data_IF_293302870527
#
_entry.id   IF_293302870527
#
_cell.length_a   1.000
_cell.length_b   1.000
_cell.length_c   1.000
_cell.angle_alpha   90.00
_cell.angle_beta   90.00
_cell.angle_gamma   90.00
#
_symmetry.space_group_name_H-M   'P 1'
#
loop_
_entity.id
_entity.type
_entity.pdbx_description
1 polymer ?
#
# COMPACT_ATOMS: atom_id res chain seq x y z
N UNK A 1 -10.39 -11.68 15.12
CA UNK A 1 -9.54 -11.00 14.07
C UNK A 1 -8.18 -11.22 13.87
N UNK A 2 -8.39 -12.34 12.66
CA UNK A 2 -6.86 -12.86 12.32
C UNK A 2 -6.29 -12.45 11.77
N UNK A 3 -5.14 -12.37 12.25
CA UNK A 3 -4.18 -11.01 11.53
C UNK A 3 -3.57 -11.83 9.97
N UNK A 4 -3.86 -10.91 9.48
CA UNK A 4 -3.26 -11.86 7.56
C UNK A 4 -1.85 -12.15 8.16
N UNK A 5 -1.41 -13.36 7.54
CA UNK A 5 -0.25 -13.78 7.69
C UNK A 5 0.49 -13.60 6.05
N UNK A 6 -0.28 -13.32 5.24
CA UNK A 6 -0.36 -13.14 3.96
C UNK A 6 0.27 -11.94 3.17
N UNK A 7 1.12 -11.80 2.15
CA UNK A 7 0.95 -10.46 1.60
C UNK A 7 -0.20 -10.05 0.89
N UNK A 8 -0.66 -8.82 1.11
CA UNK A 8 -2.26 -8.28 0.95
C UNK A 8 -2.15 -7.36 0.12
N UNK A 9 -2.86 -7.34 -0.85
CA UNK A 9 -2.71 -5.94 -1.79
C UNK A 9 -3.81 -5.04 -1.18
N UNK A 10 -3.63 -4.04 -0.49
CA UNK A 10 -4.54 -2.67 -0.43
C UNK A 10 -5.45 -2.27 -1.05
N UNK A 11 -4.77 -1.73 -2.04
CA UNK A 11 -5.45 -1.11 -2.97
C UNK A 11 -4.80 -0.89 -4.36
N UNK A 12 -5.07 -0.95 -5.51
CA UNK A 12 -4.86 -0.53 -7.11
C UNK A 12 -5.34 0.94 -7.50
N UNK A 13 -4.87 1.62 -8.15
CA UNK A 13 -4.78 2.76 -8.75
C UNK A 13 -4.24 2.84 -9.95
N UNK A 14 -5.02 3.60 -10.87
CA UNK A 14 -4.36 3.88 -12.36
C UNK A 14 -4.75 5.38 -12.80
N UNK A 15 -3.48 6.08 -13.49
CA UNK A 15 -3.74 7.59 -14.34
C UNK A 15 -3.32 7.04 -15.31
N UNK A 16 -4.14 7.35 -16.50
CA UNK A 16 -3.79 7.13 -17.70
C UNK A 16 -3.31 5.60 -18.25
N UNK A 17 -1.87 5.27 -18.66
CA UNK A 17 -1.60 4.28 -18.80
C UNK A 17 -0.63 3.88 -17.27
N UNK A 18 -0.45 4.60 -16.44
CA UNK A 18 0.41 3.97 -15.18
C UNK A 18 -0.65 3.69 -14.03
N UNK A 19 0.31 2.68 -13.64
CA UNK A 19 -0.82 1.90 -12.26
C UNK A 19 0.20 1.51 -11.19
N UNK A 20 -0.45 2.00 -10.17
CA UNK A 20 -0.32 2.40 -8.68
C UNK A 20 -0.70 1.03 -7.71
N UNK A 21 0.27 0.51 -6.81
CA UNK A 21 -0.44 -0.60 -5.71
C UNK A 21 0.20 -0.46 -4.37
N UNK A 22 -0.89 -0.71 -3.55
CA UNK A 22 0.22 -0.96 -2.08
C UNK A 22 0.21 -2.28 -1.67
N UNK A 23 1.11 -2.73 -1.16
CA UNK A 23 1.00 -4.51 -0.77
C UNK A 23 1.27 -4.33 0.72
N UNK A 24 0.92 -5.05 1.50
CA UNK A 24 1.00 -4.99 3.08
C UNK A 24 1.87 -6.33 2.83
N UNK A 25 2.47 -6.76 4.09
CA UNK A 25 3.44 -7.69 4.42
C UNK A 25 3.19 -8.00 6.34
N UNK A 26 2.13 -8.45 6.69
CA UNK A 26 2.05 -8.28 8.18
C UNK A 26 3.44 -9.22 8.77
N UNK A 27 4.43 -9.17 9.77
CA UNK A 27 5.25 -10.02 10.26
C UNK A 27 4.75 -9.75 11.81
N UNK A 28 5.79 -10.60 12.37
CA UNK A 28 5.76 -10.86 13.55
C UNK A 28 6.12 -9.62 14.89
N UNK A 29 7.20 -8.63 14.17
CA UNK A 29 7.67 -7.73 14.87
C UNK A 29 7.39 -6.33 14.22
N UNK A 30 7.00 -6.38 12.92
CA UNK A 30 6.77 -5.25 12.10
C UNK A 30 5.91 -5.32 10.92
N UNK A 31 5.32 -4.51 10.44
CA UNK A 31 4.43 -4.57 9.49
C UNK A 31 5.09 -3.43 8.40
N UNK A 32 5.15 -4.44 7.21
CA UNK A 32 5.98 -3.58 5.86
C UNK A 32 4.54 -3.33 5.45
N UNK A 33 4.94 -2.35 4.59
CA UNK A 33 3.95 -1.69 3.58
C UNK A 33 5.10 -1.40 1.87
N UNK A 34 4.73 -2.21 1.09
CA UNK A 34 5.77 -1.66 0.10
C UNK A 34 4.35 -0.75 -0.92
N UNK A 35 5.24 0.37 -1.58
CA UNK A 35 4.57 0.66 -2.88
C UNK A 35 5.02 0.39 -4.28
N UNK A 36 4.06 0.39 -5.17
CA UNK A 36 4.78 -0.13 -6.66
C UNK A 36 4.13 0.87 -7.54
N UNK A 37 4.86 1.37 -9.08
CA UNK A 37 4.42 2.27 -9.77
C UNK A 37 5.21 1.04 -11.39
N UNK A 38 4.09 1.31 -11.75
CA UNK A 38 3.94 0.43 -13.25
C UNK A 38 4.76 -0.80 -12.95
N UNK A 39 4.60 -1.61 -11.93
CA UNK A 39 5.26 -2.56 -11.71
C UNK A 39 6.82 -3.03 -10.99
N UNK A 40 7.55 -1.33 -11.00
CA UNK A 40 8.25 -0.94 -9.87
C UNK A 40 8.00 -0.95 -8.23
N UNK A 41 8.88 -1.29 -7.68
CA UNK A 41 9.23 -0.95 -5.85
C UNK A 41 9.42 0.28 -6.27
N UNK A 42 8.71 0.97 -5.58
CA UNK A 42 9.26 2.47 -5.03
C UNK A 42 9.88 2.73 -4.00
N UNK A 43 8.76 2.35 -2.80
CA UNK A 43 9.46 2.52 -1.38
C UNK A 43 8.71 1.46 -0.85
N UNK A 44 9.39 1.01 0.24
CA UNK A 44 9.38 -0.18 1.15
C UNK A 44 9.40 0.96 2.80
N UNK A 45 8.19 0.73 4.15
CA UNK A 45 8.54 1.47 5.04
C UNK A 45 8.25 0.30 5.91
N UNK A 46 8.65 0.37 7.26
CA UNK A 46 8.12 -0.89 8.42
C UNK A 46 7.47 0.25 9.51
N UNK A 47 6.37 -0.50 9.98
CA UNK A 47 5.35 -0.23 11.34
C UNK A 47 5.28 -0.88 12.12
N UNK A 48 5.73 -0.26 13.63
CA UNK A 48 5.35 -1.18 14.67
C UNK A 48 3.71 -2.08 14.84
N UNK A 49 3.34 -1.64 13.95
CA UNK A 49 1.60 -2.11 14.10
C UNK A 49 1.31 -1.89 12.85
N UNK A 50 0.00 -3.25 12.18
CA UNK A 50 -0.54 -3.12 11.30
C UNK A 50 -1.38 -1.47 10.74
N UNK A 51 -1.99 -1.09 12.28
CA UNK A 51 -3.12 -0.32 11.91
C UNK A 51 -2.30 0.97 11.50
N UNK A 52 -1.11 1.09 12.04
CA UNK A 52 0.13 2.74 11.69
C UNK A 52 0.43 2.42 9.86
N UNK A 53 0.83 1.07 9.69
CA UNK A 53 0.77 0.49 8.19
C UNK A 53 -0.18 1.04 7.04
N UNK A 54 -1.66 0.25 7.68
CA UNK A 54 -3.14 0.83 6.60
C UNK A 54 -2.91 2.08 7.13
N UNK A 55 -2.97 2.90 8.10
CA UNK A 55 -3.50 4.35 8.06
C UNK A 55 -2.26 5.03 6.74
N UNK A 56 -0.98 4.48 7.09
CA UNK A 56 -0.10 5.09 5.96
C UNK A 56 -0.99 4.63 4.87
N UNK A 57 -1.28 4.01 4.44
CA UNK A 57 -1.24 3.54 2.47
C UNK A 57 -2.46 4.01 2.46
N UNK A 58 -3.30 4.81 3.47
CA UNK A 58 -5.14 5.18 3.12
C UNK A 58 -4.44 6.84 2.67
N UNK A 59 -3.24 7.21 3.59
CA UNK A 59 -3.13 8.86 3.04
C UNK A 59 -2.56 8.94 2.04
N UNK A 60 -1.86 7.92 1.62
CA UNK A 60 -0.79 7.83 -0.11
C UNK A 60 -1.90 7.42 -0.83
N UNK A 61 -3.16 6.73 -0.90
CA UNK A 61 -3.92 6.59 -1.46
C UNK A 61 -4.72 8.20 -1.83
N UNK A 62 -5.17 9.13 -0.61
CA UNK A 62 -5.66 9.64 -0.53
C UNK A 62 -4.34 11.09 -1.51
N UNK A 63 -3.52 10.82 -1.29
CA UNK A 63 -2.93 11.85 -2.35
C UNK A 63 -2.68 11.52 -3.92
N UNK A 64 -2.63 10.22 -4.17
CA UNK A 64 -3.22 9.76 -5.59
C UNK A 64 -4.42 10.25 -5.81
N UNK A 65 -5.46 9.86 -5.06
CA UNK A 65 -6.62 10.75 -5.75
C UNK A 65 -6.96 12.03 -6.08
N UNK A 66 -5.71 12.86 -5.36
CA UNK A 66 -5.67 14.05 -5.38
C UNK A 66 -5.09 14.69 -6.56
N UNK A 67 -4.03 13.81 -6.79
CA UNK A 67 -3.47 13.67 -8.28
C UNK A 67 -3.85 13.48 -9.36
N UNK A 68 -4.90 13.00 -9.38
CA UNK A 68 -6.20 12.88 -10.18
C UNK A 68 -5.56 10.45 -10.56
N UNK A 69 -5.43 10.00 -9.93
CA UNK A 69 -5.61 8.60 -10.03
C UNK A 69 -6.89 8.48 -9.51
N UNK A 70 -7.12 7.40 -9.94
CA UNK A 70 -8.32 6.82 -9.53
C UNK A 70 -8.72 5.10 -9.41
N UNK A 71 -9.26 4.55 -8.69
CA UNK A 71 -9.22 3.12 -8.33
C UNK A 71 -9.28 2.35 -9.60
N UNK A 72 -9.02 1.13 -9.50
CA UNK A 72 -8.74 -0.10 -10.13
C UNK A 72 -9.65 -1.07 -9.72
#
# INVERSE_FOLDING_TARGET
MTIPTDPTVLWRMARGTSTAHATIFPGDTQTTITWFFDGVMDRAENYDSLELAVARAEEIRGVLERDGWNPV
#
